data_IF_111903038799
#
_entry.id   IF_111903038799
#
_cell.length_a   1.000
_cell.length_b   1.000
_cell.length_c   1.000
_cell.angle_alpha   90.00
_cell.angle_beta   90.00
_cell.angle_gamma   90.00
#
_symmetry.space_group_name_H-M   'P 1'
#
loop_
_entity.id
_entity.type
_entity.pdbx_description
1 polymer ?
#
# COMPACT_ATOMS: atom_id res chain seq x y z
N UNK A 1 18.27 -21.70 1.04
CA UNK A 1 17.10 -21.87 2.16
C UNK A 1 17.43 -20.41 3.20
N UNK A 2 16.65 -19.36 2.60
CA UNK A 2 16.94 -17.77 3.68
C UNK A 2 16.39 -18.56 5.04
N UNK A 3 17.50 -17.83 5.65
CA UNK A 3 16.86 -18.26 7.72
C UNK A 3 15.50 -17.47 7.87
N UNK A 4 14.40 -18.03 8.32
CA UNK A 4 13.45 -17.53 9.22
C UNK A 4 13.94 -15.96 9.94
N UNK A 5 14.82 -16.10 10.20
CA UNK A 5 15.10 -14.51 11.01
C UNK A 5 15.17 -13.05 10.02
N UNK A 6 15.11 -13.33 8.90
CA UNK A 6 16.06 -12.09 7.77
C UNK A 6 14.57 -12.02 7.20
N UNK A 7 13.32 -12.80 6.74
CA UNK A 7 12.23 -12.24 6.24
C UNK A 7 11.19 -11.92 7.63
N UNK A 8 11.53 -12.53 8.58
CA UNK A 8 10.78 -11.93 9.64
C UNK A 8 11.54 -10.44 10.05
N UNK A 9 12.54 -9.87 10.21
CA UNK A 9 12.84 -8.75 10.30
C UNK A 9 12.47 -7.88 9.16
N UNK A 10 11.96 -8.03 7.75
CA UNK A 10 11.88 -7.37 7.04
C UNK A 10 10.22 -7.15 7.27
N UNK A 11 9.68 -7.85 8.35
CA UNK A 11 7.97 -7.83 8.60
C UNK A 11 7.34 -8.60 7.63
N UNK A 12 7.80 -9.71 7.26
CA UNK A 12 6.58 -10.65 6.59
C UNK A 12 7.01 -12.18 7.76
N UNK A 13 5.53 -12.44 7.74
CA UNK A 13 5.67 -13.65 7.92
C UNK A 13 5.53 -14.94 7.43
N UNK A 14 5.66 -16.34 7.90
CA UNK A 14 5.80 -17.26 7.76
C UNK A 14 4.92 -17.91 6.42
N UNK A 15 3.71 -17.36 6.86
CA UNK A 15 2.82 -18.09 5.55
C UNK A 15 2.83 -16.91 4.43
N UNK A 16 3.41 -15.43 4.53
CA UNK A 16 3.82 -14.86 3.45
C UNK A 16 4.48 -15.32 2.34
N UNK A 17 5.94 -15.85 3.38
CA UNK A 17 7.18 -16.55 2.75
C UNK A 17 6.70 -17.71 1.58
N UNK A 18 6.11 -18.80 2.42
CA UNK A 18 5.66 -19.50 1.68
C UNK A 18 4.95 -19.42 0.66
N UNK A 19 4.10 -18.05 0.13
CA UNK A 19 3.30 -17.81 -0.37
C UNK A 19 4.02 -16.74 -1.58
N UNK A 20 5.46 -16.46 -1.48
CA UNK A 20 6.18 -15.62 -2.33
C UNK A 20 7.09 -16.93 -2.55
N UNK A 21 7.39 -17.78 -2.24
CA UNK A 21 8.30 -19.13 -2.53
C UNK A 21 7.12 -19.87 -3.79
N UNK A 22 5.66 -20.15 -3.45
CA UNK A 22 4.96 -20.65 -4.43
C UNK A 22 4.56 -19.54 -5.49
N UNK A 23 4.49 -18.03 -5.50
CA UNK A 23 4.43 -17.44 -6.65
C UNK A 23 5.68 -17.52 -7.36
N UNK A 24 7.01 -17.54 -6.90
CA UNK A 24 8.25 -17.33 -7.79
C UNK A 24 8.58 -19.11 -8.46
N UNK A 25 7.85 -20.00 -7.75
CA UNK A 25 8.48 -21.57 -8.40
C UNK A 25 9.62 -21.66 -7.56
N UNK A 26 10.52 -20.51 -7.20
CA UNK A 26 12.00 -20.78 -6.51
C UNK A 26 11.66 -20.40 -5.15
N UNK A 27 13.31 -20.52 -4.53
CA UNK A 27 13.86 -19.67 -3.25
C UNK A 27 13.94 -18.11 -4.07
N UNK A 28 13.33 -17.00 -3.27
CA UNK A 28 13.50 -15.95 -3.48
C UNK A 28 14.89 -15.34 -3.44
N UNK A 29 15.51 -14.43 -3.72
CA UNK A 29 16.78 -13.57 -3.31
C UNK A 29 15.99 -12.61 -2.16
N UNK A 30 17.30 -12.04 -1.70
CA UNK A 30 17.23 -11.09 -0.33
C UNK A 30 16.35 -10.04 -0.88
N UNK A 31 16.34 -9.46 -1.92
CA UNK A 31 16.29 -8.07 -2.73
C UNK A 31 14.91 -8.34 -3.01
N UNK A 32 14.37 -9.61 -4.06
CA UNK A 32 12.93 -10.25 -3.92
C UNK A 32 12.04 -10.04 -2.78
N UNK A 33 12.37 -10.43 -1.87
CA UNK A 33 11.84 -10.90 -0.25
C UNK A 33 11.40 -9.18 0.33
N UNK A 34 12.61 -8.39 0.50
CA UNK A 34 12.57 -6.71 0.83
C UNK A 34 11.05 -6.14 -0.35
N UNK A 35 11.29 -6.51 -1.89
CA UNK A 35 10.66 -6.05 -2.32
C UNK A 35 8.85 -6.15 -1.86
N UNK A 36 8.80 -7.33 -1.47
CA UNK A 36 7.69 -8.29 -1.30
C UNK A 36 7.09 -7.29 -0.14
N UNK A 37 7.93 -7.56 0.93
CA UNK A 37 7.95 -7.02 2.22
C UNK A 37 7.33 -5.44 2.02
N UNK A 38 7.85 -4.59 1.43
CA UNK A 38 7.50 -3.25 1.31
C UNK A 38 5.93 -3.25 0.21
N UNK A 39 5.77 -4.10 -0.38
CA UNK A 39 4.62 -4.28 -1.10
C UNK A 39 3.68 -4.85 -0.87
N UNK A 40 3.84 -5.50 0.39
CA UNK A 40 2.36 -6.41 1.29
C UNK A 40 2.62 -5.87 2.60
N UNK A 41 2.87 -5.20 3.07
CA UNK A 41 2.91 -3.75 4.17
C UNK A 41 1.43 -3.41 4.47
N UNK A 42 0.80 -3.11 5.26
CA UNK A 42 -0.32 -2.71 5.36
C UNK A 42 -0.27 -1.09 4.53
N UNK A 43 0.90 -0.53 4.81
CA UNK A 43 0.54 0.86 4.08
C UNK A 43 0.51 0.57 2.34
N UNK A 44 1.05 0.15 1.81
CA UNK A 44 0.76 -0.03 0.46
C UNK A 44 -0.21 -1.34 0.01
N UNK A 45 -0.49 -2.38 0.89
CA UNK A 45 -1.59 -3.64 0.62
C UNK A 45 -2.73 -3.36 1.29
N UNK A 46 -3.19 -2.48 1.99
CA UNK A 46 -4.36 -2.52 2.43
C UNK A 46 -4.50 -3.79 3.48
N UNK A 47 -3.57 -4.55 3.82
CA UNK A 47 -3.79 -5.74 3.81
C UNK A 47 -5.62 -6.31 4.99
N UNK A 48 -5.44 -5.58 5.95
CA UNK A 48 -6.79 -5.43 6.83
C UNK A 48 -7.58 -4.38 6.73
N UNK A 49 -7.26 -3.05 5.83
CA UNK A 49 -8.29 -2.23 5.76
C UNK A 49 -9.22 -2.23 4.66
N UNK A 50 -8.12 -2.77 3.73
CA UNK A 50 -9.50 -3.07 1.77
C UNK A 50 -10.63 -3.87 2.05
N UNK A 51 -10.50 -4.76 3.31
CA UNK A 51 -11.97 -5.58 3.43
C UNK A 51 -12.87 -4.56 3.70
N UNK A 52 -12.89 -3.87 4.94
CA UNK A 52 -13.05 -2.78 5.57
C UNK A 52 -14.19 -1.43 4.35
N UNK A 53 -13.14 -0.97 3.68
CA UNK A 53 -13.08 -0.42 2.98
C UNK A 53 -14.08 -0.90 1.67
N UNK A 54 -14.46 -2.68 1.11
CA UNK A 54 -14.99 -2.88 0.42
C UNK A 54 -16.19 -2.36 0.84
N UNK A 55 -17.05 -2.17 1.74
CA UNK A 55 -18.40 -2.06 2.71
C UNK A 55 -18.68 -0.66 1.90
N UNK A 56 -17.88 0.47 1.69
CA UNK A 56 -18.22 1.37 0.77
C UNK A 56 -18.52 1.63 -0.32
N UNK A 57 -20.15 1.46 -1.33
CA UNK A 57 -20.60 1.46 -2.66
C UNK A 57 -19.63 1.42 -3.68
N UNK A 58 -19.12 2.99 -3.41
CA UNK A 58 -18.65 3.44 -4.52
C UNK A 58 -16.64 2.90 -4.43
N UNK A 59 -15.94 2.57 -3.87
CA UNK A 59 -15.14 1.91 -3.60
C UNK A 59 -15.33 0.77 -4.13
N UNK A 60 -15.98 0.08 -3.59
CA UNK A 60 -15.86 -1.16 -3.73
C UNK A 60 -16.35 -1.25 -5.57
N UNK A 61 -17.08 -0.11 -6.34
CA UNK A 61 -17.50 -0.29 -7.70
C UNK A 61 -15.96 0.24 -8.82
N UNK A 62 -15.33 0.83 -7.60
CA UNK A 62 -14.27 1.25 -8.53
C UNK A 62 -13.18 0.31 -8.51
N UNK A 63 -12.97 -0.95 -7.15
CA UNK A 63 -12.38 -1.75 -7.24
C UNK A 63 -12.64 -2.84 -8.50
N UNK A 64 -14.26 -3.08 -8.39
CA UNK A 64 -14.13 -4.03 -9.35
C UNK A 64 -14.38 -3.63 -10.90
N UNK A 65 -14.59 -2.30 -11.49
CA UNK A 65 -14.30 -1.40 -12.46
C UNK A 65 -12.65 -1.40 -12.77
N UNK A 66 -11.51 -1.64 -11.72
CA UNK A 66 -10.30 -1.56 -11.90
C UNK A 66 -10.32 -0.16 -12.50
N UNK A 67 -10.65 1.08 -11.32
CA UNK A 67 -11.26 2.46 -11.94
C UNK A 67 -10.14 2.86 -10.20
N UNK A 68 -9.95 2.23 -9.46
CA UNK A 68 -9.27 2.97 -8.47
C UNK A 68 -7.67 3.56 -8.99
N UNK A 69 -7.69 4.88 -8.43
CA UNK A 69 -6.96 5.92 -9.25
C UNK A 69 -5.77 6.46 -8.29
N UNK A 70 -4.95 7.32 -8.00
CA UNK A 70 -3.95 8.42 -7.01
C UNK A 70 -5.47 8.86 -6.63
N UNK A 71 -5.95 9.38 -7.19
CA UNK A 71 -7.16 10.71 -6.68
C UNK A 71 -8.86 10.63 -7.14
N UNK A 72 -9.81 10.76 -5.87
CA UNK A 72 -11.06 11.01 -6.39
C UNK A 72 -11.27 12.28 -7.55
N UNK A 73 -12.34 11.85 -8.17
CA UNK A 73 -12.56 13.04 -8.87
C UNK A 73 -14.00 13.49 -8.54
N UNK A 74 -14.66 14.94 -8.37
CA UNK A 74 -16.10 14.83 -8.38
C UNK A 74 -16.22 16.18 -9.72
N UNK A 75 -17.16 15.46 -10.55
CA UNK A 75 -17.68 16.43 -12.14
C UNK A 75 -18.75 17.60 -11.50
N UNK A 76 -18.25 18.69 -11.91
CA UNK A 76 -18.74 19.95 -11.85
C UNK A 76 -19.71 20.49 -12.95
N UNK A 77 -19.24 20.23 -14.17
CA UNK A 77 -20.02 20.21 -14.97
C UNK A 77 -19.41 19.13 -16.80
N UNK A 78 -19.94 19.46 -17.82
CA UNK A 78 -19.47 18.92 -18.99
C UNK A 78 -17.88 19.29 -19.38
N UNK A 79 -17.01 20.18 -18.51
CA UNK A 79 -15.82 20.92 -19.10
C UNK A 79 -14.65 20.78 -17.53
N UNK A 80 -15.66 20.66 -16.26
CA UNK A 80 -14.58 20.81 -15.35
C UNK A 80 -14.71 19.71 -14.25
N UNK A 81 -13.78 19.20 -13.57
CA UNK A 81 -14.20 18.74 -12.50
C UNK A 81 -12.76 18.60 -11.55
N UNK A 82 -13.25 18.84 -9.79
CA UNK A 82 -12.68 18.85 -8.97
C UNK A 82 -11.75 17.36 -8.68
N UNK A 83 -10.50 17.58 -8.42
CA UNK A 83 -9.59 16.46 -8.13
C UNK A 83 -9.08 16.25 -6.83
N UNK A 84 -9.20 15.55 -5.81
CA UNK A 84 -9.12 15.80 -4.22
C UNK A 84 -8.98 14.17 -3.97
N UNK A 85 -7.76 14.57 -2.92
CA UNK A 85 -6.85 13.16 -1.87
C UNK A 85 -6.59 13.49 -0.72
N UNK A 86 -6.79 12.96 0.34
CA UNK A 86 -5.91 13.23 1.47
C UNK A 86 -5.11 11.71 1.84
N UNK A 87 -3.91 12.40 2.09
CA UNK A 87 -2.82 11.53 2.67
C UNK A 87 -2.45 11.97 4.10
N UNK A 88 -1.83 11.01 4.66
CA UNK A 88 -0.66 11.25 5.98
C UNK A 88 0.18 10.67 6.43
N UNK A 89 0.84 11.50 7.10
CA UNK A 89 2.30 11.02 6.75
C UNK A 89 3.16 11.56 8.37
N UNK A 90 1.91 10.73 9.22
CA UNK A 90 2.17 10.42 10.39
C UNK A 90 3.78 9.71 11.41
N UNK A 91 3.66 8.77 11.24
CA UNK A 91 5.48 8.36 11.71
C UNK A 91 6.78 9.16 11.53
N UNK A 92 6.57 9.51 9.97
CA UNK A 92 7.93 10.63 9.80
C UNK A 92 7.57 11.72 10.58
N UNK A 93 6.79 12.52 10.32
CA UNK A 93 6.03 13.68 10.73
C UNK A 93 6.01 13.57 12.37
N UNK A 94 6.18 12.70 13.64
CA UNK A 94 6.41 12.23 14.75
C UNK A 94 7.69 12.43 15.36
N UNK A 95 8.99 11.90 14.12
CA UNK A 95 10.38 12.10 14.31
C UNK A 95 11.11 12.88 13.98
N UNK A 96 10.81 13.51 13.13
CA UNK A 96 10.97 14.83 12.52
C UNK A 96 9.68 15.61 11.97
N UNK A 97 9.35 16.42 12.61
CA UNK A 97 7.89 17.30 12.36
C UNK A 97 8.40 17.95 10.83
N UNK A 98 9.55 18.74 11.06
CA UNK A 98 9.64 19.79 9.72
C UNK A 98 9.03 19.54 8.10
N UNK A 99 10.22 18.50 7.81
CA UNK A 99 10.33 17.50 6.91
C UNK A 99 9.29 16.58 6.83
N UNK A 100 9.05 15.95 8.22
CA UNK A 100 7.75 15.06 7.61
C UNK A 100 6.79 15.22 7.13
N UNK A 101 6.36 16.84 7.52
CA UNK A 101 4.85 17.75 6.98
C UNK A 101 5.47 18.35 5.57
N UNK A 102 6.38 18.37 5.49
CA UNK A 102 7.24 18.79 4.21
C UNK A 102 6.83 17.95 3.21
N UNK A 103 7.74 17.04 3.48
CA UNK A 103 7.04 15.51 2.00
C UNK A 103 5.82 15.22 2.03
N UNK A 104 4.90 15.40 3.49
CA UNK A 104 3.36 14.81 3.50
C UNK A 104 2.93 15.97 2.61
N UNK A 105 3.27 17.08 2.30
CA UNK A 105 2.28 18.09 1.08
C UNK A 105 2.92 17.81 -0.11
N UNK A 106 4.24 17.24 -0.11
CA UNK A 106 5.43 17.43 -2.05
C UNK A 106 4.46 16.04 -2.36
N UNK A 107 3.77 14.68 -1.42
CA UNK A 107 3.32 13.55 -2.21
C UNK A 107 2.15 13.36 -2.90
#
# INVERSE_FOLDING_TARGET
MISPEIYREMGLNDIEYQRIEGILGREPTETELGMFAVMWSEHCGYKYSRPVLSLFKNYREAQEKGALENAGVVPLDEKYGIVFKMESHNHPSAVEPFQGAATGVGG
#
